data_IF_566198643438
#
_entry.id   IF_566198643438
#
_cell.length_a   1.000
_cell.length_b   1.000
_cell.length_c   1.000
_cell.angle_alpha   90.00
_cell.angle_beta   90.00
_cell.angle_gamma   90.00
#
_symmetry.space_group_name_H-M   'P 1'
#
loop_
_entity.id
_entity.type
_entity.pdbx_description
1 polymer ?
#
# COMPACT_ATOMS: atom_id res chain seq x y z
N UNK A 1 -13.01 23.71 -8.77
CA UNK A 1 -11.88 23.02 -8.82
C UNK A 1 -11.96 21.47 -9.66
N UNK A 2 -11.61 20.94 -10.64
CA UNK A 2 -11.34 19.84 -11.22
C UNK A 2 -11.10 18.72 -10.01
N UNK A 3 -11.80 18.19 -9.65
CA UNK A 3 -11.57 16.94 -8.49
C UNK A 3 -10.78 15.67 -8.70
N UNK A 4 -11.45 15.47 -10.25
CA UNK A 4 -10.63 14.31 -10.53
C UNK A 4 -10.81 14.33 -12.52
N UNK A 5 -10.09 13.41 -12.89
CA UNK A 5 -10.20 13.34 -14.64
C UNK A 5 -10.12 11.72 -14.30
N UNK A 6 -11.43 11.47 -15.51
CA UNK A 6 -11.94 10.28 -16.13
C UNK A 6 -11.04 9.82 -17.11
N UNK A 7 -10.34 8.73 -17.24
CA UNK A 7 -9.71 7.84 -18.95
C UNK A 7 -10.39 7.13 -18.64
N UNK A 8 -10.11 6.20 -20.24
CA UNK A 8 -10.25 5.03 -20.14
C UNK A 8 -9.46 4.03 -21.08
N UNK A 9 -9.02 3.36 -19.88
CA UNK A 9 -7.87 2.22 -20.36
C UNK A 9 -8.26 1.03 -20.98
N UNK A 10 -7.34 0.84 -21.60
CA UNK A 10 -7.84 -1.21 -22.70
C UNK A 10 -7.26 -2.07 -21.35
N UNK A 11 -6.93 -1.75 -20.52
CA UNK A 11 -6.16 -2.56 -19.29
C UNK A 11 -7.61 -3.31 -18.33
N UNK A 12 -7.67 -4.05 -17.74
CA UNK A 12 -8.36 -4.64 -16.31
C UNK A 12 -7.48 -5.81 -15.70
N UNK A 13 -8.31 -7.05 -15.55
CA UNK A 13 -7.19 -7.87 -14.82
C UNK A 13 -5.90 -8.22 -15.44
N UNK A 14 -4.67 -7.75 -15.03
CA UNK A 14 -3.04 -7.79 -15.26
C UNK A 14 -2.66 -8.66 -14.42
N UNK A 15 -1.89 -9.83 -14.82
CA UNK A 15 -0.86 -10.52 -14.32
C UNK A 15 0.41 -9.58 -13.46
N UNK A 16 0.94 -10.17 -12.36
CA UNK A 16 2.23 -8.99 -12.02
C UNK A 16 3.13 -10.40 -11.44
N UNK A 17 4.02 -10.07 -12.30
CA UNK A 17 5.63 -10.54 -11.70
C UNK A 17 5.88 -9.77 -10.46
N UNK A 18 5.74 -8.40 -10.06
CA UNK A 18 6.43 -7.98 -9.17
C UNK A 18 5.20 -8.29 -7.61
N UNK A 19 4.38 -7.86 -7.74
CA UNK A 19 3.32 -8.73 -6.30
C UNK A 19 3.25 -10.25 -6.49
N UNK A 20 3.88 -11.07 -7.11
CA UNK A 20 3.89 -12.15 -7.45
C UNK A 20 4.87 -12.66 -6.45
N UNK A 21 6.53 -12.17 -6.59
CA UNK A 21 7.50 -12.20 -6.05
C UNK A 21 7.13 -11.13 -4.59
N UNK A 22 6.63 -10.75 -4.19
CA UNK A 22 6.28 -10.54 -2.99
C UNK A 22 5.18 -11.06 -2.40
N UNK A 23 4.81 -12.41 -2.61
CA UNK A 23 3.75 -13.36 -2.56
C UNK A 23 2.80 -12.73 -2.39
N UNK A 24 2.28 -11.63 -2.79
CA UNK A 24 0.83 -10.35 -1.98
C UNK A 24 0.13 -10.60 -3.15
N UNK A 25 0.19 -11.00 -4.60
CA UNK A 25 -0.99 -11.02 -5.39
C UNK A 25 -0.50 -11.93 -7.17
N UNK A 26 -1.19 -12.47 -7.74
CA UNK A 26 -0.67 -12.97 -8.76
C UNK A 26 -1.49 -12.11 -10.12
N UNK A 27 -2.22 -11.36 -9.75
CA UNK A 27 -2.80 -10.02 -10.72
C UNK A 27 -2.99 -9.28 -9.99
N UNK A 28 -3.74 -8.21 -10.77
CA UNK A 28 -3.92 -6.93 -9.79
C UNK A 28 -4.82 -5.91 -11.15
N UNK A 29 -6.29 -5.64 -10.65
CA UNK A 29 -7.25 -4.77 -10.99
C UNK A 29 -7.01 -3.19 -10.50
N UNK A 30 -6.13 -2.42 -11.28
CA UNK A 30 -6.23 -0.79 -10.83
C UNK A 30 -7.60 -0.16 -11.40
N UNK A 31 -7.90 0.51 -10.32
CA UNK A 31 -8.76 1.41 -10.39
C UNK A 31 -8.98 2.65 -11.36
N UNK A 32 -7.67 2.95 -11.67
CA UNK A 32 -7.52 4.25 -12.22
C UNK A 32 -5.75 4.23 -12.39
N UNK A 33 -5.00 5.76 -12.61
CA UNK A 33 -3.76 5.89 -12.39
C UNK A 33 -3.04 7.02 -11.56
N UNK A 34 -4.08 7.59 -10.78
CA UNK A 34 -3.65 8.70 -9.61
C UNK A 34 -4.50 8.66 -8.39
N UNK A 35 -4.11 8.71 -7.29
CA UNK A 35 -5.63 8.96 -6.39
C UNK A 35 -5.26 10.58 -5.49
N UNK A 36 -6.30 10.81 -5.20
CA UNK A 36 -6.15 12.26 -4.18
C UNK A 36 -5.33 12.18 -3.01
N UNK A 37 -4.82 11.38 -2.57
CA UNK A 37 -4.25 10.95 -0.90
C UNK A 37 -3.59 12.00 -0.55
N UNK A 38 -2.87 12.26 -1.57
CA UNK A 38 -1.58 13.16 -1.19
C UNK A 38 -0.54 12.79 -0.86
N UNK A 39 -0.11 11.13 -0.58
CA UNK A 39 0.95 10.69 0.23
C UNK A 39 1.90 11.04 -0.27
N UNK A 40 3.09 11.48 0.51
CA UNK A 40 4.44 12.52 0.00
C UNK A 40 5.70 11.54 -0.68
N UNK A 41 5.10 10.37 0.12
CA UNK A 41 6.23 9.27 -0.10
C UNK A 41 5.64 8.26 -1.60
N UNK A 42 4.66 8.87 -2.26
CA UNK A 42 4.04 7.93 -3.02
C UNK A 42 4.48 7.90 -4.26
N UNK A 43 5.11 6.42 -4.82
CA UNK A 43 6.17 6.53 -6.11
C UNK A 43 5.46 6.29 -7.51
N UNK A 44 3.84 6.40 -7.37
CA UNK A 44 2.93 6.33 -8.38
C UNK A 44 2.63 7.10 -9.51
N UNK A 45 3.31 8.30 -9.24
CA UNK A 45 3.58 9.08 -10.43
C UNK A 45 4.80 9.14 -11.47
N UNK A 46 5.70 8.25 -10.72
CA UNK A 46 6.66 8.48 -11.57
C UNK A 46 6.41 6.95 -12.40
N UNK A 47 5.35 6.03 -12.14
CA UNK A 47 5.13 4.95 -12.83
C UNK A 47 4.20 5.51 -13.89
N UNK A 48 3.28 5.96 -13.68
CA UNK A 48 2.54 6.68 -14.89
C UNK A 48 3.23 7.83 -15.70
N UNK A 49 3.76 8.64 -15.13
CA UNK A 49 3.85 9.83 -15.82
C UNK A 49 4.49 9.85 -17.56
N UNK A 50 4.70 8.64 -17.73
CA UNK A 50 4.96 8.39 -19.63
C UNK A 50 3.34 8.41 -20.42
N UNK A 51 2.48 7.82 -19.60
CA UNK A 51 0.79 7.47 -20.21
C UNK A 51 0.67 8.62 -20.91
N UNK A 52 0.05 8.33 -22.75
CA UNK A 52 -0.35 9.09 -23.40
C UNK A 52 -1.27 9.88 -22.71
N UNK A 53 -2.34 9.48 -22.14
CA UNK A 53 -3.50 10.64 -21.37
C UNK A 53 -3.02 11.56 -20.69
N UNK A 54 -1.92 11.86 -19.99
CA UNK A 54 -1.20 12.60 -19.55
C UNK A 54 -0.89 14.37 -20.43
N UNK A 55 -0.49 13.71 -21.74
CA UNK A 55 -0.22 14.98 -23.00
C UNK A 55 -1.34 15.48 -23.36
N UNK A 56 -2.67 14.24 -23.60
CA UNK A 56 -3.64 14.92 -24.09
C UNK A 56 -4.28 15.46 -23.29
N UNK A 57 -4.49 15.85 -22.01
CA UNK A 57 -5.16 16.74 -21.27
C UNK A 57 -4.31 17.72 -20.98
N UNK A 58 -3.14 17.64 -21.04
CA UNK A 58 -1.75 18.78 -21.27
C UNK A 58 -1.84 19.11 -19.55
N UNK A 59 -1.68 17.96 -18.57
CA UNK A 59 -0.84 17.88 -17.54
C UNK A 59 0.08 17.11 -17.13
N UNK A 60 0.68 16.88 -16.70
CA UNK A 60 1.54 15.47 -16.31
C UNK A 60 0.87 15.07 -15.26
N UNK A 61 1.62 13.89 -14.82
CA UNK A 61 1.05 13.11 -13.70
C UNK A 61 1.15 13.70 -12.32
N UNK A 62 2.67 14.55 -11.81
CA UNK A 62 3.24 15.23 -11.06
C UNK A 62 2.26 16.36 -10.66
N UNK A 63 1.92 17.33 -11.51
CA UNK A 63 0.92 18.44 -11.62
C UNK A 63 0.11 17.92 -10.58
N UNK A 64 -0.94 16.74 -11.56
CA UNK A 64 -2.08 16.57 -10.93
C UNK A 64 -2.18 15.90 -9.35
N UNK A 65 -0.99 14.71 -9.47
CA UNK A 65 -1.09 14.69 -8.12
C UNK A 65 -0.49 15.62 -6.78
N UNK A 66 0.01 16.74 -6.83
CA UNK A 66 0.42 17.97 -5.97
C UNK A 66 -0.73 18.57 -6.03
N UNK A 67 -1.95 19.03 -6.72
CA UNK A 67 -3.02 19.25 -6.71
C UNK A 67 -4.15 18.07 -6.10
N UNK A 68 -4.04 17.66 -5.51
CA UNK A 68 -4.52 16.23 -5.22
C UNK A 68 -5.80 16.03 -6.25
N UNK A 69 -5.43 15.97 -7.32
CA UNK A 69 -6.46 15.16 -8.23
C UNK A 69 -6.22 13.70 -8.88
N UNK A 70 -6.96 12.97 -8.24
CA UNK A 70 -7.43 11.64 -9.00
C UNK A 70 -7.21 11.26 -10.42
N UNK A 71 -6.76 10.62 -10.99
CA UNK A 71 -7.24 9.71 -12.24
C UNK A 71 -7.76 8.47 -12.40
N UNK A 72 -9.39 8.44 -12.72
CA UNK A 72 -9.65 7.10 -12.71
C UNK A 72 -10.53 6.49 -13.62
N UNK A 73 -10.54 5.23 -14.04
CA UNK A 73 -11.54 4.74 -15.11
C UNK A 73 -12.58 3.85 -14.73
N UNK A 74 -13.65 4.68 -15.22
CA UNK A 74 -15.12 3.77 -14.02
C UNK A 74 -15.40 2.86 -15.06
N UNK A 75 -15.10 1.86 -16.21
CA UNK A 75 -15.24 1.08 -17.00
C UNK A 75 -14.35 -0.13 -16.77
N UNK A 76 -13.52 0.22 -15.83
CA UNK A 76 -12.75 -1.11 -15.02
C UNK A 76 -13.50 -2.21 -14.85
N UNK A 77 -14.70 -2.10 -14.11
CA UNK A 77 -15.21 -3.23 -14.03
C UNK A 77 -15.94 -3.76 -14.51
N UNK A 78 -16.58 -3.29 -15.54
CA UNK A 78 -17.60 -3.73 -16.75
C UNK A 78 -16.13 -4.83 -17.48
N UNK A 79 -14.70 -4.22 -17.90
CA UNK A 79 -13.81 -5.22 -18.47
C UNK A 79 -13.41 -5.97 -17.64
N UNK A 80 -13.00 -5.68 -16.28
CA UNK A 80 -12.81 -7.07 -15.13
C UNK A 80 -13.91 -8.06 -15.53
N UNK A 81 -15.31 -7.58 -15.74
CA UNK A 81 -16.47 -9.04 -15.12
C UNK A 81 -16.70 -9.78 -16.78
N UNK A 82 -15.65 -9.28 -18.03
CA UNK A 82 -15.75 -9.49 -19.35
C UNK A 82 -14.59 -10.82 -19.22
N UNK A 83 -13.57 -10.33 -18.26
CA UNK A 83 -12.15 -11.23 -18.37
C UNK A 83 -11.97 -12.13 -17.02
N UNK A 84 -12.92 -11.87 -16.08
CA UNK A 84 -12.71 -12.21 -15.03
C UNK A 84 -12.76 -14.09 -14.94
N UNK A 85 -13.80 -14.94 -16.05
CA UNK A 85 -13.92 -16.10 -16.03
C UNK A 85 -12.56 -16.92 -16.12
N UNK A 86 -11.58 -15.91 -16.63
CA UNK A 86 -9.95 -16.48 -16.83
C UNK A 86 -9.18 -16.98 -15.23
N UNK A 87 -9.57 -16.13 -14.19
CA UNK A 87 -8.95 -17.01 -12.98
C UNK A 87 -9.89 -17.95 -12.69
N UNK A 88 -8.97 -18.55 -11.81
CA UNK A 88 -9.25 -19.73 -10.90
C UNK A 88 -9.10 -19.63 -9.57
N UNK A 89 -9.14 -20.88 -8.59
CA UNK A 89 -9.15 -20.43 -6.74
C UNK A 89 -7.84 -20.53 -6.91
N UNK A 90 -6.83 -20.85 -7.70
CA UNK A 90 -5.19 -20.40 -7.17
C UNK A 90 -5.01 -18.75 -7.53
N UNK A 91 -6.00 -18.07 -7.82
CA UNK A 91 -5.18 -16.59 -8.36
C UNK A 91 -5.76 -16.32 -7.23
N UNK A 92 -4.98 -15.28 -6.97
CA UNK A 92 -5.60 -13.77 -5.93
C UNK A 92 -5.20 -12.48 -6.64
N UNK A 93 -6.31 -11.74 -6.54
CA UNK A 93 -6.05 -10.22 -7.48
C UNK A 93 -6.31 -9.26 -6.20
N UNK A 94 -5.32 -8.61 -6.57
CA UNK A 94 -5.15 -7.09 -5.56
C UNK A 94 -6.00 -5.97 -6.76
N UNK A 95 -6.66 -5.33 -5.41
CA UNK A 95 -7.69 -4.63 -5.84
C UNK A 95 -6.50 -3.21 -5.88
N UNK A 96 -6.80 -2.66 -7.07
CA UNK A 96 -5.55 -0.95 -6.99
C UNK A 96 -4.28 -1.14 -6.20
N UNK A 97 -3.24 -1.92 -7.32
CA UNK A 97 -1.64 -1.79 -6.54
C UNK A 97 -1.06 -0.32 -7.33
N UNK A 98 -1.97 0.51 -7.55
CA UNK A 98 -1.32 2.09 -7.99
C UNK A 98 -1.89 2.72 -7.18
N UNK A 99 -2.94 3.25 -6.57
CA UNK A 99 -3.80 3.96 -6.09
C UNK A 99 -4.90 3.22 -5.34
N UNK A 100 -5.33 4.18 -4.18
CA UNK A 100 -6.52 4.00 -3.61
C UNK A 100 -7.78 3.31 -3.89
N UNK A 101 -8.33 2.17 -3.73
CA UNK A 101 -9.44 1.72 -4.29
C UNK A 101 -10.90 2.51 -3.59
N UNK A 102 -10.77 2.99 -2.36
CA UNK A 102 -11.19 4.06 -1.42
C UNK A 102 -11.13 5.09 -1.78
N UNK A 103 -9.94 6.29 -2.56
CA UNK A 103 -9.65 7.21 -2.31
C UNK A 103 -11.51 8.18 -3.15
N UNK A 104 -11.62 9.10 -2.27
CA UNK A 104 -12.59 10.08 -2.60
C UNK A 104 -13.49 9.89 -3.75
N UNK A 105 -12.68 10.21 -4.65
CA UNK A 105 -12.83 10.13 -5.94
C UNK A 105 -13.80 8.42 -6.90
N UNK A 106 -12.65 7.72 -6.14
CA UNK A 106 -12.87 6.55 -6.35
C UNK A 106 -14.46 5.66 -6.06
N UNK A 107 -14.72 6.41 -4.38
CA UNK A 107 -15.63 5.92 -3.22
C UNK A 107 -16.77 6.87 -3.37
N UNK A 108 -16.87 8.15 -4.26
CA UNK A 108 -17.89 8.87 -4.71
C UNK A 108 -19.14 7.88 -5.98
N UNK A 109 -18.14 6.98 -7.14
CA UNK A 109 -18.96 6.60 -7.46
C UNK A 109 -18.89 4.92 -7.41
N UNK A 110 -18.37 4.41 -6.55
CA UNK A 110 -18.26 2.77 -5.91
C UNK A 110 -17.40 2.25 -6.63
N UNK A 111 -16.46 2.44 -6.96
CA UNK A 111 -15.35 2.13 -8.38
C UNK A 111 -14.60 0.84 -7.56
N UNK A 112 -14.27 0.99 -6.43
CA UNK A 112 -13.50 -0.05 -5.70
C UNK A 112 -14.23 -1.22 -5.39
N UNK A 113 -15.77 -1.05 -5.54
CA UNK A 113 -16.46 -1.78 -4.54
C UNK A 113 -17.01 -2.82 -6.13
N UNK A 114 -17.26 -1.67 -6.71
CA UNK A 114 -17.40 -2.49 -8.57
C UNK A 114 -16.31 -3.73 -9.25
N UNK A 115 -15.55 -2.83 -9.25
CA UNK A 115 -14.15 -4.07 -9.36
C UNK A 115 -14.30 -5.36 -8.60
N UNK A 116 -14.25 -5.00 -7.08
CA UNK A 116 -14.30 -6.15 -6.31
C UNK A 116 -15.58 -7.19 -6.67
N UNK A 117 -16.84 -6.87 -6.63
CA UNK A 117 -17.85 -7.52 -7.16
C UNK A 117 -17.66 -8.31 -8.43
N UNK A 118 -17.02 -7.14 -10.03
CA UNK A 118 -16.88 -8.34 -11.29
C UNK A 118 -15.37 -9.14 -10.73
N UNK A 119 -14.74 -9.00 -9.73
CA UNK A 119 -14.02 -10.38 -9.63
C UNK A 119 -14.80 -11.60 -9.22
N UNK A 120 -15.25 -11.36 -8.09
CA UNK A 120 -15.85 -12.21 -6.99
C UNK A 120 -17.00 -12.99 -7.62
N UNK A 121 -17.95 -12.52 -8.45
CA UNK A 121 -19.08 -12.66 -9.40
C UNK A 121 -18.58 -13.64 -10.62
N UNK A 122 -17.40 -13.14 -10.58
CA UNK A 122 -17.05 -14.16 -12.66
C UNK A 122 -15.86 -14.76 -12.67
N UNK A 123 -15.69 -15.26 -11.17
CA UNK A 123 -14.60 -16.10 -11.22
C UNK A 123 -14.49 -17.08 -9.84
N UNK A 124 -13.63 -17.54 -9.48
CA UNK A 124 -13.12 -18.70 -8.31
C UNK A 124 -11.96 -18.06 -7.60
N UNK A 125 -11.76 -16.75 -7.86
CA UNK A 125 -10.61 -16.42 -7.24
C UNK A 125 -10.62 -15.46 -5.97
N UNK A 126 -9.23 -15.42 -5.23
CA UNK A 126 -9.46 -14.85 -4.12
C UNK A 126 -8.80 -13.37 -4.07
N UNK A 127 -9.55 -12.52 -3.84
CA UNK A 127 -9.38 -10.94 -4.02
C UNK A 127 -8.62 -10.58 -2.20
N UNK A 128 -7.73 -9.69 -2.80
CA UNK A 128 -7.08 -8.54 -1.71
C UNK A 128 -7.16 -7.02 -2.33
N UNK A 129 -7.88 -6.51 -0.90
CA UNK A 129 -7.85 -5.43 -0.80
C UNK A 129 -7.06 -4.16 0.12
N UNK A 130 -6.20 -3.21 -0.69
CA UNK A 130 -5.26 -2.70 0.83
C UNK A 130 -5.94 -0.96 0.57
N UNK A 131 -5.80 -0.65 1.53
CA UNK A 131 -6.37 0.97 1.76
C UNK A 131 -5.87 1.32 2.73
N UNK A 132 -5.58 2.76 3.00
CA UNK A 132 -5.29 3.97 3.82
C UNK A 132 -6.54 4.65 4.10
N UNK A 133 -8.11 4.05 3.97
CA UNK A 133 -9.25 5.02 3.37
C UNK A 133 -10.32 3.89 4.70
N UNK A 134 -10.80 4.28 5.41
CA UNK A 134 -11.79 4.01 6.17
C UNK A 134 -12.97 3.48 5.60
N UNK A 135 -13.30 4.21 4.52
CA UNK A 135 -14.55 4.08 3.49
C UNK A 135 -14.35 2.75 3.21
N UNK A 136 -13.50 1.52 3.40
CA UNK A 136 -13.61 0.23 3.21
C UNK A 136 -15.01 -0.64 3.91
N UNK A 137 -15.28 0.44 5.41
CA UNK A 137 -15.83 -0.10 6.22
C UNK A 137 -18.01 -0.44 5.52
N UNK A 138 -17.63 0.67 4.08
CA UNK A 138 -19.35 0.37 3.37
C UNK A 138 -19.19 -0.60 3.30
N UNK A 139 -18.46 -1.15 2.25
CA UNK A 139 -19.00 -2.90 1.75
C UNK A 139 -18.62 -3.75 2.58
N UNK A 140 -18.38 -3.87 4.31
CA UNK A 140 -18.81 -4.85 4.95
C UNK A 140 -20.11 -5.92 4.36
N UNK A 141 -20.86 -5.30 3.84
CA UNK A 141 -21.68 -6.43 3.60
C UNK A 141 -21.42 -7.16 2.33
N UNK A 142 -20.82 -6.59 1.49
CA UNK A 142 -19.93 -7.22 0.61
C UNK A 142 -18.88 -8.60 0.95
N UNK A 143 -17.89 -8.02 1.71
CA UNK A 143 -17.27 -8.60 2.17
C UNK A 143 -17.59 -9.88 3.01
N UNK A 144 -18.56 -9.39 4.05
CA UNK A 144 -19.13 -10.79 4.88
C UNK A 144 -19.73 -11.89 3.66
N UNK A 145 -20.50 -11.46 2.85
CA UNK A 145 -21.32 -11.88 1.42
C UNK A 145 -19.75 -13.09 0.88
N UNK A 146 -18.98 -12.52 0.52
CA UNK A 146 -17.43 -13.26 0.29
C UNK A 146 -16.23 -13.64 1.21
N UNK A 147 -16.97 -13.91 2.37
CA UNK A 147 -15.81 -13.90 3.50
C UNK A 147 -14.58 -14.59 3.32
N UNK A 148 -15.02 -16.18 3.18
CA UNK A 148 -14.08 -17.44 2.48
C UNK A 148 -12.89 -16.93 1.40
N UNK A 149 -13.26 -15.85 0.26
CA UNK A 149 -12.76 -15.38 -0.85
C UNK A 149 -11.93 -13.82 -0.51
N UNK A 150 -11.86 -12.82 -0.04
CA UNK A 150 -11.76 -11.83 0.80
C UNK A 150 -10.72 -11.60 1.68
N UNK A 151 -9.64 -10.76 1.48
CA UNK A 151 -8.56 -9.99 2.60
C UNK A 151 -8.95 -8.97 2.63
N UNK A 152 -8.98 -8.33 3.64
CA UNK A 152 -9.01 -6.56 3.48
C UNK A 152 -7.33 -6.54 4.40
N UNK A 153 -6.60 -5.36 4.03
CA UNK A 153 -5.49 -4.92 4.49
C UNK A 153 -4.91 -3.23 4.32
N UNK A 154 -4.55 -2.93 5.82
CA UNK A 154 -4.45 -1.65 5.96
C UNK A 154 -3.11 -1.28 5.47
N UNK A 155 -2.78 -0.03 5.35
CA UNK A 155 -1.31 0.23 5.15
C UNK A 155 -1.29 0.90 6.96
N UNK A 156 0.03 0.54 7.22
CA UNK A 156 0.12 1.28 8.63
C UNK A 156 1.96 1.99 8.75
N UNK A 157 2.10 3.28 8.36
CA UNK A 157 3.45 3.63 7.78
C UNK A 157 4.29 4.11 9.06
N UNK A 158 3.61 4.18 9.98
CA UNK A 158 3.86 4.61 11.63
C UNK A 158 3.26 4.05 12.67
N UNK A 159 3.89 3.67 13.59
CA UNK A 159 3.51 3.43 15.27
C UNK A 159 2.18 4.70 15.52
N UNK A 160 1.22 4.23 16.56
CA UNK A 160 0.15 5.01 16.72
C UNK A 160 0.61 6.34 17.86
N UNK A 161 1.27 5.90 18.54
CA UNK A 161 2.43 7.22 19.00
C UNK A 161 2.33 8.57 18.20
N UNK A 162 2.64 8.29 16.74
CA UNK A 162 3.22 8.88 15.55
C UNK A 162 1.63 9.53 14.82
N UNK A 163 0.48 9.66 14.90
CA UNK A 163 -0.81 9.63 14.41
C UNK A 163 -0.65 10.95 14.04
N UNK A 164 -0.41 11.44 14.31
CA UNK A 164 -0.52 13.66 13.96
C UNK A 164 0.13 13.73 13.40
N UNK A 165 2.14 13.15 13.61
CA UNK A 165 2.75 12.97 12.89
C UNK A 165 3.09 12.53 10.99
N UNK A 166 2.38 11.58 11.45
CA UNK A 166 2.01 10.91 10.14
C UNK A 166 1.50 11.21 8.90
N UNK A 167 -0.02 12.34 9.51
CA UNK A 167 -0.95 13.23 9.29
C UNK A 167 -0.31 14.33 7.98
N UNK A 168 0.96 14.44 8.45
CA UNK A 168 1.52 15.51 7.17
C UNK A 168 1.68 14.57 6.39
N UNK A 169 2.52 13.75 6.36
CA UNK A 169 2.91 13.17 5.21
C UNK A 169 1.76 12.25 3.88
N UNK A 170 0.80 11.93 5.37
CA UNK A 170 -0.32 11.19 4.60
C UNK A 170 -2.01 12.36 4.36
N UNK A 171 -1.58 13.55 4.06
CA UNK A 171 -3.14 14.57 4.72
C UNK A 171 -4.58 14.11 4.44
N UNK A 172 -4.85 13.31 3.32
CA UNK A 172 -5.80 12.84 2.56
C UNK A 172 -6.64 11.41 3.27
N UNK A 173 -5.49 10.60 4.39
CA UNK A 173 -5.75 9.56 4.21
C UNK A 173 -6.09 9.26 5.71
N UNK A 174 -7.05 8.43 6.33
CA UNK A 174 -7.23 8.62 7.83
C UNK A 174 -6.47 7.99 8.67
N UNK A 175 -6.53 8.42 9.73
CA UNK A 175 -5.55 8.22 10.51
C UNK A 175 -5.15 6.76 10.87
N UNK A 176 -4.02 6.47 11.79
CA UNK A 176 -3.44 5.13 11.78
C UNK A 176 -5.00 4.52 13.05
N UNK A 177 -4.73 5.42 14.09
CA UNK A 177 -5.80 5.06 15.03
C UNK A 177 -7.39 4.67 14.19
N UNK A 178 -7.81 5.31 13.68
CA UNK A 178 -8.65 5.20 12.47
C UNK A 178 -8.73 3.83 11.34
N UNK A 179 -7.89 3.64 10.94
CA UNK A 179 -7.17 2.71 10.59
C UNK A 179 -7.46 1.45 11.17
N UNK A 180 -6.63 1.17 12.15
CA UNK A 180 -6.63 0.16 13.33
C UNK A 180 -7.68 -0.29 13.73
N UNK A 181 -8.86 0.87 14.17
CA UNK A 181 -10.07 0.57 14.26
C UNK A 181 -10.85 0.16 13.01
N UNK A 182 -11.28 0.87 11.98
CA UNK A 182 -11.69 -0.11 10.72
C UNK A 182 -11.11 -1.60 10.48
N UNK A 183 -9.72 -2.04 11.10
CA UNK A 183 -9.10 -3.22 11.06
C UNK A 183 -9.44 -4.07 11.66
N UNK A 184 -9.97 -3.80 13.57
CA UNK A 184 -10.55 -4.33 14.41
C UNK A 184 -12.13 -5.02 13.64
N UNK A 185 -12.93 -3.94 13.48
CA UNK A 185 -14.23 -3.75 12.85
C UNK A 185 -14.57 -5.26 12.19
N UNK A 186 -13.41 -5.15 10.62
CA UNK A 186 -13.13 -6.06 10.05
C UNK A 186 -12.99 -7.10 10.36
N UNK A 187 -11.99 -7.67 11.41
CA UNK A 187 -11.73 -8.58 11.76
C UNK A 187 -12.67 -9.53 12.78
N UNK A 188 -13.38 -8.44 13.39
CA UNK A 188 -14.43 -8.67 14.63
C UNK A 188 -16.07 -9.49 13.73
N UNK A 189 -15.97 -8.59 11.91
CA UNK A 189 -17.27 -9.56 10.87
C UNK A 189 -16.96 -10.66 11.03
N UNK A 190 -15.67 -11.39 11.05
CA UNK A 190 -15.18 -12.52 10.47
C UNK A 190 -14.66 -12.25 9.68
N UNK A 191 -14.23 -11.33 8.69
CA UNK A 191 -13.61 -10.89 7.50
C UNK A 191 -11.79 -11.36 7.85
N UNK A 192 -11.15 -12.10 6.47
CA UNK A 192 -9.81 -11.89 6.82
C UNK A 192 -9.19 -10.56 7.04
N UNK A 193 -7.66 -10.56 7.31
CA UNK A 193 -7.49 -9.40 7.67
C UNK A 193 -5.59 -9.43 7.18
N UNK A 194 -4.90 -8.51 6.27
CA UNK A 194 -3.67 -8.49 6.45
C UNK A 194 -3.07 -7.14 6.97
N UNK A 195 -1.99 -6.63 7.23
CA UNK A 195 -1.22 -6.03 7.62
C UNK A 195 -0.38 -5.28 6.59
N UNK A 196 -0.07 -3.67 6.43
CA UNK A 196 1.06 -3.47 5.11
C UNK A 196 1.27 -2.50 6.45
N UNK A 197 3.03 -2.57 6.82
CA UNK A 197 4.00 -1.43 7.00
C UNK A 197 4.92 -0.77 6.07
N UNK A 198 4.20 0.07 4.95
CA UNK A 198 4.55 1.02 3.64
C UNK A 198 4.00 2.05 4.25
N UNK A 199 5.08 2.86 3.36
CA UNK A 199 6.67 2.80 3.59
C UNK A 199 7.19 2.53 5.14
N UNK A 200 8.41 1.85 5.19
CA UNK A 200 8.86 2.32 6.26
C UNK A 200 9.95 2.93 6.29
N UNK A 201 9.79 4.31 6.91
CA UNK A 201 10.46 5.15 6.57
C UNK A 201 11.13 5.99 8.18
N UNK A 202 13.19 6.10 8.33
CA UNK A 202 13.44 6.38 9.13
C UNK A 202 13.23 7.27 10.34
N UNK A 203 12.42 8.36 9.65
CA UNK A 203 11.87 9.62 9.93
C UNK A 203 10.64 9.14 11.36
N UNK A 204 9.84 8.03 10.27
CA UNK A 204 8.48 7.70 11.43
C UNK A 204 8.71 6.04 11.96
N UNK A 205 9.67 5.25 11.61
CA UNK A 205 9.84 4.37 12.58
C UNK A 205 11.40 4.16 12.50
N UNK A 206 12.03 4.62 14.09
CA UNK A 206 13.53 4.63 14.04
C UNK A 206 13.13 3.49 15.42
N UNK A 207 13.53 2.02 14.71
CA UNK A 207 14.61 0.99 15.89
C UNK A 207 13.20 0.25 16.29
N UNK A 208 13.48 -0.88 16.84
CA UNK A 208 12.80 -1.97 17.33
C UNK A 208 11.33 -1.62 17.96
N UNK A 209 11.61 -0.42 18.47
CA UNK A 209 10.34 -0.67 19.51
C UNK A 209 8.95 -0.07 18.83
N UNK A 210 9.28 0.66 17.31
CA UNK A 210 8.46 1.01 16.86
C UNK A 210 7.92 0.03 15.31
N UNK A 211 8.52 -0.74 15.40
CA UNK A 211 8.28 -2.00 14.85
C UNK A 211 7.24 -2.60 15.59
N UNK A 212 7.96 -2.88 17.16
CA UNK A 212 7.20 -4.36 17.51
C UNK A 212 6.30 -3.53 17.98
N UNK A 213 5.72 -1.79 18.04
CA UNK A 213 4.19 -1.55 18.45
C UNK A 213 3.42 -1.56 18.00
N UNK A 214 3.74 -1.13 15.70
CA UNK A 214 2.91 -1.36 14.77
C UNK A 214 2.58 -3.42 14.95
N UNK A 215 3.36 -3.84 15.03
CA UNK A 215 3.39 -5.46 14.51
C UNK A 215 2.32 -6.15 15.87
N UNK A 216 2.46 -5.70 16.84
CA UNK A 216 1.51 -5.75 18.79
C UNK A 216 0.47 -5.23 17.52
N UNK A 217 0.28 -3.77 17.30
CA UNK A 217 -0.93 -3.64 17.09
C UNK A 217 -1.75 -4.48 16.17
N UNK A 218 -1.18 -4.98 15.02
CA UNK A 218 -1.77 -5.94 13.86
C UNK A 218 -1.95 -7.36 14.32
N UNK A 219 -0.82 -7.89 15.24
CA UNK A 219 -0.90 -9.45 15.58
C UNK A 219 -2.35 -9.93 16.52
N UNK A 220 -2.93 -9.14 16.98
CA UNK A 220 -3.52 -9.31 18.18
C UNK A 220 -5.01 -9.94 17.36
N UNK A 221 -5.26 -9.30 15.73
CA UNK A 221 -6.41 -10.15 15.27
C UNK A 221 -5.88 -10.69 14.15
N UNK A 222 -5.12 -11.71 14.76
CA UNK A 222 -4.28 -12.72 13.35
C UNK A 222 -4.56 -12.55 12.05
N UNK A 223 -3.67 -11.75 11.54
CA UNK A 223 -3.52 -11.43 10.17
C UNK A 223 -3.36 -12.60 9.72
N UNK A 224 -3.75 -13.22 8.24
CA UNK A 224 -3.48 -14.07 7.39
C UNK A 224 -1.50 -13.49 6.46
N UNK A 225 -1.18 -12.24 6.40
CA UNK A 225 0.02 -11.72 6.84
C UNK A 225 0.27 -10.55 6.76
N UNK A 226 1.82 -10.07 7.07
CA UNK A 226 2.13 -8.66 7.35
C UNK A 226 3.39 -8.00 6.33
N UNK A 227 3.14 -7.27 5.25
CA UNK A 227 4.21 -7.22 5.08
C UNK A 227 4.64 -6.00 5.35
N UNK A 228 5.86 -5.48 4.69
CA UNK A 228 7.20 -4.72 5.60
C UNK A 228 7.90 -3.96 4.29
N UNK A 229 7.92 -3.13 3.95
CA UNK A 229 8.74 -2.49 2.96
C UNK A 229 9.38 -1.14 3.29
N UNK A 230 10.71 -1.25 2.28
CA UNK A 230 11.17 0.12 3.19
C UNK A 230 10.72 1.24 2.31
N UNK A 231 10.94 2.67 2.72
CA UNK A 231 10.58 3.64 1.93
C UNK A 231 11.39 3.57 0.28
N UNK A 232 10.76 3.83 -0.53
CA UNK A 232 11.83 4.16 -2.14
C UNK A 232 12.81 5.11 -1.64
N UNK A 233 13.80 4.76 -1.91
CA UNK A 233 15.06 5.69 -2.13
C UNK A 233 14.67 7.11 -3.73
N UNK A 234 14.12 6.28 -4.81
CA UNK A 234 13.75 6.60 -5.98
C UNK A 234 13.07 7.74 -5.87
N UNK A 235 13.06 8.23 -7.14
CA UNK A 235 12.14 9.15 -7.73
C UNK A 235 11.77 10.81 -7.11
N UNK A 236 12.06 10.99 -6.47
CA UNK A 236 12.41 11.78 -5.46
C UNK A 236 12.02 11.97 -3.91
N UNK A 237 11.02 10.67 -4.18
CA UNK A 237 10.22 11.08 -3.07
C UNK A 237 11.01 10.93 -1.18
N UNK A 238 11.87 11.35 -1.40
CA UNK A 238 12.82 11.23 -0.05
C UNK A 238 13.14 13.10 -0.17
N UNK A 239 13.40 13.90 -1.11
CA UNK A 239 13.23 15.33 -1.12
C UNK A 239 12.05 15.77 -0.94
N UNK A 240 11.07 15.18 -1.44
CA UNK A 240 9.33 15.54 -1.08
C UNK A 240 8.81 15.23 0.33
N UNK A 241 9.42 14.37 0.83
CA UNK A 241 9.12 13.82 2.37
C UNK A 241 10.20 14.83 3.45
N UNK A 242 11.46 15.06 2.90
CA UNK A 242 12.23 15.92 3.51
C UNK A 242 11.93 17.24 3.67
N UNK A 243 11.34 17.73 2.65
CA UNK A 243 10.68 19.72 2.54
C UNK A 243 9.49 19.42 2.97
N UNK A 244 8.42 18.47 3.26
CA UNK A 244 7.47 18.53 3.62
C UNK A 244 7.81 18.59 6.05
N UNK A 245 9.00 17.65 5.70
CA UNK A 245 9.46 17.75 7.08
C UNK A 245 10.01 19.24 7.66
N UNK A 246 10.75 20.09 6.85
CA UNK A 246 11.48 21.25 6.67
C UNK A 246 9.90 22.03 7.17
N UNK A 247 9.05 22.11 6.55
CA UNK A 247 7.78 23.01 6.24
C UNK A 247 7.48 22.85 7.64
N UNK A 248 7.17 21.96 8.31
CA UNK A 248 6.99 21.96 9.60
C UNK A 248 7.43 21.64 10.80
N UNK A 249 9.37 22.49 10.37
CA UNK A 249 10.19 22.25 11.38
C UNK A 249 10.48 21.19 12.37
N UNK A 250 10.47 20.31 11.24
CA UNK A 250 11.37 18.51 11.22
C UNK A 250 12.66 18.85 10.84
N UNK A 251 13.68 20.13 10.64
CA UNK A 251 14.64 19.87 10.49
C UNK A 251 15.58 19.03 10.59
N UNK A 252 16.05 18.56 11.26
CA UNK A 252 17.00 17.67 11.84
C UNK A 252 16.18 16.68 11.46
N UNK A 253 14.77 15.91 11.72
CA UNK A 253 14.15 14.85 10.65
C UNK A 253 14.92 14.89 9.33
N UNK A 254 14.72 15.59 8.80
CA UNK A 254 14.79 15.89 7.34
C UNK A 254 16.27 15.86 6.92
N UNK A 255 17.25 16.46 7.59
CA UNK A 255 18.63 16.39 6.95
C UNK A 255 18.74 14.93 7.57
N UNK A 256 18.64 13.68 8.35
CA UNK A 256 18.40 12.69 8.85
C UNK A 256 17.80 11.52 7.30
N UNK A 257 16.55 12.04 6.92
CA UNK A 257 16.28 11.36 5.83
C UNK A 257 16.63 11.48 4.71
N UNK A 258 17.49 12.54 4.08
CA UNK A 258 18.27 12.97 3.08
C UNK A 258 19.87 12.24 3.20
N UNK A 259 20.20 11.67 4.75
CA UNK A 259 21.37 11.16 4.54
C UNK A 259 20.90 9.43 4.38
N UNK A 260 20.02 8.82 4.86
CA UNK A 260 19.21 7.46 5.07
C UNK A 260 19.66 7.43 3.15
N UNK A 261 19.32 8.36 2.43
CA UNK A 261 19.28 8.03 1.25
C UNK A 261 20.09 7.99 0.27
N UNK A 262 21.73 8.39 1.20
CA UNK A 262 23.30 7.67 0.10
C UNK A 262 23.42 6.19 0.65
N UNK A 263 24.25 5.60 -0.43
CA UNK A 263 24.32 4.07 -0.53
C UNK A 263 24.64 3.22 1.12
N UNK A 264 25.84 3.96 1.66
CA UNK A 264 26.39 3.01 3.20
C UNK A 264 25.00 3.33 4.19
N UNK A 265 24.49 4.08 4.14
CA UNK A 265 23.56 4.42 5.05
C UNK A 265 21.80 3.53 4.51
N UNK A 266 21.91 3.54 3.53
CA UNK A 266 20.57 2.70 2.90
C UNK A 266 21.26 1.17 3.24
N UNK A 267 22.44 0.99 3.19
CA UNK A 267 22.72 -0.69 3.77
C UNK A 267 22.28 -0.88 4.87
N UNK A 268 22.95 -0.23 5.75
CA UNK A 268 22.96 -0.32 7.28
C UNK A 268 21.33 0.23 8.16
N UNK A 269 20.51 0.93 7.01
CA UNK A 269 19.27 1.08 7.51
C UNK A 269 18.38 -0.35 7.07
N UNK A 270 18.36 -1.08 5.70
CA UNK A 270 18.06 -1.93 5.61
C UNK A 270 18.22 -3.58 6.38
N UNK A 271 19.40 -3.52 6.92
CA UNK A 271 20.28 -4.49 7.98
C UNK A 271 19.51 -4.34 9.54
N UNK A 272 19.38 -2.65 9.62
CA UNK A 272 18.37 -2.97 10.85
C UNK A 272 17.11 -2.94 11.04
N UNK A 273 16.08 -2.51 9.56
CA UNK A 273 14.77 -2.83 9.58
C UNK A 273 14.35 -4.06 9.05
N UNK A 274 15.33 -5.31 8.79
CA UNK A 274 15.74 -6.58 9.01
C UNK A 274 15.71 -7.39 10.51
N UNK A 275 16.50 -6.83 10.84
CA UNK A 275 16.75 -7.51 11.84
C UNK A 275 15.62 -7.03 13.02
N UNK A 276 15.04 -5.71 13.71
CA UNK A 276 14.03 -5.40 13.83
C UNK A 276 12.89 -6.00 14.43
N UNK A 277 12.48 -6.24 12.70
CA UNK A 277 11.19 -6.76 12.31
C UNK A 277 11.25 -8.32 12.07
N UNK A 278 12.17 -9.09 11.84
CA UNK A 278 12.13 -10.31 12.29
C UNK A 278 12.15 -10.78 13.62
N UNK A 279 13.14 -9.96 14.83
CA UNK A 279 13.14 -10.28 16.29
C UNK A 279 11.83 -9.87 16.72
N UNK A 280 11.25 -9.03 16.26
CA UNK A 280 9.60 -8.24 16.70
C UNK A 280 8.53 -8.96 16.22
N UNK A 281 8.69 -10.07 15.02
CA UNK A 281 7.88 -10.89 14.77
C UNK A 281 8.29 -12.53 15.37
N UNK A 282 9.14 -12.23 15.73
CA UNK A 282 9.90 -13.89 16.71
C UNK A 282 9.15 -13.32 18.02
N UNK A 283 9.44 -12.37 18.48
CA UNK A 283 9.04 -12.49 19.71
C UNK A 283 7.02 -12.44 20.09
N UNK A 284 6.49 -12.05 18.88
CA UNK A 284 4.89 -11.72 18.86
C UNK A 284 4.67 -13.15 18.29
N UNK A 285 5.12 -14.66 18.12
CA UNK A 285 4.80 -15.35 17.07
C UNK A 285 4.35 -15.69 16.12
N UNK A 286 4.79 -14.62 14.88
CA UNK A 286 4.27 -14.12 13.67
C UNK A 286 5.26 -14.22 12.80
N UNK A 287 6.12 -14.81 12.99
CA UNK A 287 7.54 -14.48 11.96
C UNK A 287 7.14 -15.18 10.72
N UNK A 288 6.35 -16.81 10.77
CA UNK A 288 5.88 -17.51 9.49
C UNK A 288 4.68 -16.50 8.62
N UNK A 289 4.40 -15.73 9.00
CA UNK A 289 3.02 -14.38 8.62
C UNK A 289 3.40 -13.41 8.27
N UNK A 290 4.88 -13.04 8.77
CA UNK A 290 5.87 -11.94 8.10
C UNK A 290 6.39 -11.99 7.14
N UNK A 291 6.26 -11.09 6.17
CA UNK A 291 7.30 -10.75 5.05
C UNK A 291 8.01 -9.66 4.69
N UNK A 292 9.43 -9.46 5.16
CA UNK A 292 10.27 -8.32 4.37
C UNK A 292 10.85 -8.08 3.30
N UNK A 293 9.57 -7.35 2.84
CA UNK A 293 9.90 -7.28 1.21
C UNK A 293 11.11 -6.04 1.18
N UNK A 294 12.68 -6.59 0.46
CA UNK A 294 13.45 -5.74 -0.15
C UNK A 294 13.79 -6.06 -1.37
N UNK A 295 14.38 -5.06 -1.81
CA UNK A 295 14.36 -4.81 -3.35
C UNK A 295 15.93 -5.00 -3.93
N UNK A 296 16.53 -5.84 -3.17
CA UNK A 296 17.96 -6.79 -3.50
C UNK A 296 18.02 -8.19 -3.65
N UNK A 297 19.20 -8.50 -4.09
CA UNK A 297 19.48 -10.22 -4.36
C UNK A 297 19.86 -10.68 -2.91
N UNK A 298 20.06 -9.87 -1.80
CA UNK A 298 20.75 -10.18 -0.44
C UNK A 298 22.07 -10.03 -0.17
N UNK A 299 22.85 -9.88 -1.27
CA UNK A 299 24.64 -10.07 -0.96
C UNK A 299 25.00 -8.88 -0.45
N UNK A 300 26.09 -9.21 0.48
CA UNK A 300 26.03 -7.95 1.37
C UNK A 300 25.35 -7.49 2.70
N UNK A 301 23.81 -8.69 2.69
CA UNK A 301 23.36 -8.83 4.25
C UNK A 301 23.49 -9.89 4.89
N UNK A 302 24.18 -9.36 5.86
CA UNK A 302 24.68 -10.31 7.03
C UNK A 302 23.18 -10.38 8.22
N UNK A 303 22.48 -10.45 7.54
CA UNK A 303 21.04 -10.87 8.66
C UNK A 303 20.63 -11.89 9.14
N UNK A 304 19.48 -12.04 9.34
CA UNK A 304 18.69 -13.40 9.63
C UNK A 304 17.57 -13.04 8.95
N UNK A 305 17.76 -13.38 7.45
CA UNK A 305 16.45 -13.59 6.34
C UNK A 305 15.55 -14.32 6.36
N UNK A 306 14.97 -15.15 7.55
CA UNK A 306 14.12 -16.45 7.74
C UNK A 306 12.75 -15.47 7.16
N UNK A 307 12.18 -13.73 7.37
CA UNK A 307 11.48 -13.67 7.15
C UNK A 307 11.08 -12.52 5.91
N UNK A 308 12.38 -12.76 5.12
CA UNK A 308 13.16 -11.61 4.18
C UNK A 308 12.55 -12.59 2.73
N UNK A 309 12.29 -11.47 1.47
CA UNK A 309 11.30 -11.64 0.31
C UNK A 309 12.67 -10.78 -0.68
N UNK A 310 13.36 -11.46 -0.95
CA UNK A 310 14.41 -10.65 -1.74
C UNK A 310 13.64 -10.36 -3.14
N UNK A 311 13.80 -9.51 -3.87
CA UNK A 311 13.40 -9.16 -5.44
C UNK A 311 13.39 -9.53 -6.02
N UNK A 312 15.11 -9.25 -6.13
CA UNK A 312 15.97 -9.29 -7.60
C UNK A 312 17.03 -10.64 -7.77
N UNK A 313 16.57 -11.66 -6.11
CA UNK A 313 17.37 -13.06 -6.43
C UNK A 313 16.34 -13.85 -7.51
#
# INVERSE_FOLDING_TARGET
MTTKFILQRNVAITKTKDYLKRQLATHTVNTGMICSLGCKFCTNPSYVYRHEFFKEIKYTAFELFEQNVGVIDPWTPIRTARTGYKLNKTDIVLISALLDPYAPESFEIGLGRKCIEAVLSKSDAYVRVLTRSTSVLYDLDLFKYYKDRVSIGISIPAPLSKDNFCKMLEPNCSSISERLEAYRIIHENGISTFGMISPCMPALINGKSDIHSILSSLAKFEPDGIWIEPISIKNSNIDKCSKELETHGYDKMARELKLFATKPSYTSYIKSLIGASTDSARSLGILDKTKIVINSDGDGFDVDDSAVVWLKR
#
